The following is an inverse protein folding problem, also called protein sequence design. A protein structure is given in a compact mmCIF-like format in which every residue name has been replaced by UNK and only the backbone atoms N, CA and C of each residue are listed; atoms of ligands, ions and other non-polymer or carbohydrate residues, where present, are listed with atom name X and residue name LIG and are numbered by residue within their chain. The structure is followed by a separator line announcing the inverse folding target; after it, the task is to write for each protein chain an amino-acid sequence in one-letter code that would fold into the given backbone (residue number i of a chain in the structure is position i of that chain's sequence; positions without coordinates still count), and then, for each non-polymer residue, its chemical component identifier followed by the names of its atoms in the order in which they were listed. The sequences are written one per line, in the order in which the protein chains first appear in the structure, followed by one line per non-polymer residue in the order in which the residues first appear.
data_IF_088492418709
#
_entry.id   IF_088492418709
#
_cell.length_a   1.000
_cell.length_b   1.000
_cell.length_c   1.000
_cell.angle_alpha   90.00
_cell.angle_beta   90.00
_cell.angle_gamma   90.00
#
_symmetry.space_group_name_H-M   'P 1'
#
loop_
_entity.id
_entity.type
_entity.pdbx_description
1 polymer ?
#
# COMPACT_ATOMS: atom_id res chain seq x y z
N UNK A 1 22.95 0.41 2.69
CA UNK A 1 23.00 1.78 2.23
C UNK A 1 24.12 2.98 3.29
N UNK A 2 24.97 4.07 3.13
CA UNK A 2 25.41 4.69 4.36
C UNK A 2 25.58 6.06 3.95
N UNK A 3 25.05 6.33 2.96
CA UNK A 3 24.13 7.65 2.75
C UNK A 3 22.37 7.99 2.80
N UNK A 4 21.73 8.84 2.49
CA UNK A 4 20.50 9.14 2.71
C UNK A 4 20.44 10.08 1.83
N UNK A 5 18.53 9.84 1.30
CA UNK A 5 18.15 10.59 -0.01
C UNK A 5 19.03 11.81 -0.49
N UNK A 6 19.02 12.97 0.58
CA UNK A 6 19.30 14.46 0.18
C UNK A 6 20.76 14.37 -0.18
N UNK A 7 21.66 13.61 0.37
CA UNK A 7 23.09 13.29 0.04
C UNK A 7 23.24 13.17 -1.22
N UNK A 8 22.36 11.88 -1.84
CA UNK A 8 22.35 11.48 -3.21
C UNK A 8 21.36 12.21 -4.02
N UNK A 9 21.00 13.50 -3.89
CA UNK A 9 20.10 14.22 -4.46
C UNK A 9 18.29 13.67 -4.97
N UNK A 10 18.01 12.95 -4.04
CA UNK A 10 16.95 12.55 -4.34
C UNK A 10 15.88 13.57 -3.40
N UNK A 11 15.14 13.54 -3.82
CA UNK A 11 13.49 14.23 -3.05
C UNK A 11 12.48 13.52 -3.20
N UNK A 12 11.33 13.57 -1.92
CA UNK A 12 10.00 12.88 -2.24
C UNK A 12 9.11 14.09 -3.36
N UNK A 13 8.74 14.23 -4.28
CA UNK A 13 7.82 15.08 -4.86
C UNK A 13 6.59 15.23 -4.05
N UNK A 14 5.85 15.94 -4.08
CA UNK A 14 4.74 16.20 -4.14
C UNK A 14 3.73 15.39 -4.70
N UNK A 15 2.61 14.85 -4.07
CA UNK A 15 1.54 14.33 -4.71
C UNK A 15 0.99 14.80 -5.81
N UNK A 16 0.70 15.59 -6.14
CA UNK A 16 0.36 16.76 -7.77
C UNK A 16 1.20 16.32 -8.94
N UNK A 17 2.53 15.59 -8.30
CA UNK A 17 3.25 15.95 -9.61
C UNK A 17 3.35 14.27 -10.14
N UNK A 18 3.25 14.66 -11.97
CA UNK A 18 3.10 13.27 -12.14
C UNK A 18 3.11 11.98 -11.91
N UNK A 19 2.54 10.70 -11.99
CA UNK A 19 2.42 9.73 -11.57
C UNK A 19 2.76 8.59 -12.11
N UNK A 20 3.40 7.41 -11.76
CA UNK A 20 3.47 6.09 -12.58
C UNK A 20 2.07 5.43 -12.15
N UNK A 21 1.74 5.23 -11.04
CA UNK A 21 0.82 4.36 -10.40
C UNK A 21 0.51 4.38 -8.94
N UNK A 22 -0.72 4.04 -8.66
CA UNK A 22 -0.92 4.60 -7.26
C UNK A 22 -0.89 2.59 -6.63
N UNK A 23 -0.64 2.73 -5.47
CA UNK A 23 -0.70 0.96 -4.65
C UNK A 23 -1.62 1.27 -3.60
N UNK A 24 -1.95 0.40 -3.55
CA UNK A 24 -3.40 0.02 -2.40
C UNK A 24 -3.14 -1.36 -2.24
N UNK A 25 -3.89 -1.52 -0.17
CA UNK A 25 -4.01 -2.72 0.38
C UNK A 25 -5.28 -3.17 0.87
N UNK A 26 -4.80 -4.62 0.81
CA UNK A 26 -6.89 -5.41 0.26
C UNK A 26 -6.99 -5.44 2.07
N UNK A 27 -8.20 -5.14 2.39
CA UNK A 27 -8.58 -4.88 3.87
C UNK A 27 -9.31 -6.51 3.92
N UNK A 28 -9.10 -7.08 4.89
CA UNK A 28 -9.36 -8.61 5.60
C UNK A 28 -9.57 -8.72 7.08
N UNK A 29 -8.85 -8.50 7.92
CA UNK A 29 -9.18 -8.33 9.41
C UNK A 29 -10.47 -8.35 10.10
N UNK A 30 -11.33 -9.41 10.21
CA UNK A 30 -12.61 -8.79 10.74
C UNK A 30 -12.60 -8.66 12.20
N UNK A 31 -11.42 -8.06 12.66
CA UNK A 31 -11.64 -7.50 14.35
C UNK A 31 -11.35 -6.16 13.96
N UNK A 32 -10.74 -5.32 12.92
CA UNK A 32 -10.72 -4.07 12.49
C UNK A 32 -11.94 -4.33 11.48
N UNK A 33 -12.48 -4.59 10.29
CA UNK A 33 -13.41 -4.40 9.18
C UNK A 33 -14.96 -5.31 9.68
N UNK A 34 -15.93 -5.19 9.81
CA UNK A 34 -16.98 -5.44 9.96
C UNK A 34 -17.67 -6.34 8.84
N UNK A 35 -18.76 -7.53 9.32
CA UNK A 35 -19.13 -8.33 8.32
C UNK A 35 -17.95 -9.00 7.53
N UNK A 36 -17.02 -9.29 8.06
CA UNK A 36 -15.72 -9.94 7.17
C UNK A 36 -15.28 -8.83 6.31
N UNK A 37 -14.99 -8.11 6.84
CA UNK A 37 -14.85 -6.89 5.32
C UNK A 37 -15.43 -6.66 4.19
N UNK A 38 -16.40 -7.41 4.20
CA UNK A 38 -17.61 -7.39 2.90
C UNK A 38 -17.17 -5.91 2.36
N UNK A 39 -17.80 -4.99 3.56
CA UNK A 39 -18.40 -3.70 2.76
C UNK A 39 -17.18 -2.74 2.34
N UNK A 40 -16.10 -2.71 3.40
CA UNK A 40 -14.80 -2.53 3.33
C UNK A 40 -14.03 -2.70 2.07
N UNK A 41 -13.74 -4.01 1.48
CA UNK A 41 -13.67 -4.54 0.65
C UNK A 41 -13.98 -4.30 -1.30
N UNK A 42 -15.86 -3.88 -0.73
CA UNK A 42 -16.30 -3.01 -1.96
C UNK A 42 -16.11 -1.31 -2.12
N UNK A 43 -15.80 -1.00 -0.92
CA UNK A 43 -15.65 0.33 -1.19
C UNK A 43 -13.72 0.17 -1.24
N UNK A 44 -12.72 0.05 -1.50
CA UNK A 44 -11.58 -0.53 -1.66
C UNK A 44 -11.32 -0.52 -3.02
N UNK A 45 -12.54 -1.86 -3.93
CA UNK A 45 -12.82 -1.89 -4.90
C UNK A 45 -13.31 -0.81 -5.79
N UNK A 46 -14.05 0.01 -5.13
CA UNK A 46 -14.63 1.08 -5.82
C UNK A 46 -13.27 2.05 -6.09
N UNK A 47 -12.93 2.61 -4.80
CA UNK A 47 -11.97 3.31 -5.06
C UNK A 47 -10.37 2.91 -6.74
N UNK A 48 -10.21 2.17 -6.02
CA UNK A 48 -9.16 1.06 -6.66
C UNK A 48 -9.69 1.32 -8.31
N UNK A 49 -11.16 0.98 -8.63
CA UNK A 49 -11.44 0.99 -10.10
C UNK A 49 -11.72 2.74 -10.64
N UNK A 50 -12.15 3.38 -9.38
CA UNK A 50 -12.14 4.74 -10.32
C UNK A 50 -10.83 5.31 -10.07
N UNK A 51 -9.49 4.68 -9.59
CA UNK A 51 -8.05 5.43 -9.89
C UNK A 51 -7.74 4.85 -11.41
N UNK A 52 -7.78 3.64 -11.55
CA UNK A 52 -7.98 2.75 -12.60
C UNK A 52 -8.37 3.35 -13.72
N UNK A 53 -9.32 4.25 -14.06
CA UNK A 53 -10.03 5.00 -14.78
C UNK A 53 -8.87 6.51 -15.70
N UNK A 54 -7.60 6.89 -14.51
CA UNK A 54 -6.96 8.11 -14.62
C UNK A 54 -5.62 7.57 -14.65
N UNK A 55 -5.22 6.30 -13.88
CA UNK A 55 -3.59 5.71 -13.87
C UNK A 55 -3.64 4.50 -13.08
N UNK A 56 -2.66 3.75 -13.47
CA UNK A 56 -2.56 2.67 -13.21
C UNK A 56 -2.57 2.19 -12.01
N UNK A 57 -2.93 1.11 -11.34
CA UNK A 57 -3.16 0.86 -10.10
C UNK A 57 -2.47 -0.86 -9.48
N UNK A 58 -1.94 -0.89 -8.55
CA UNK A 58 -1.66 -2.10 -7.70
C UNK A 58 -2.40 -1.83 -6.36
N UNK A 59 -2.98 -3.47 -6.78
CA UNK A 59 -3.28 -3.82 -5.36
C UNK A 59 -2.90 -5.04 -4.70
N UNK A 60 -2.18 -5.01 -3.49
CA UNK A 60 -1.73 -6.08 -2.78
C UNK A 60 -3.11 -7.30 -2.02
N UNK A 61 -2.87 -7.91 -2.31
CA UNK A 61 -3.84 -9.07 -1.68
C UNK A 61 -3.00 -10.27 -1.27
N UNK A 62 -3.21 -11.70 -0.22
CA UNK A 62 -2.58 -12.81 -0.17
C UNK A 62 -3.78 -13.73 -0.06
N UNK A 63 -3.46 -14.98 -0.15
CA UNK A 63 -4.13 -16.26 -0.18
C UNK A 63 -5.58 -16.01 -0.76
N UNK A 64 -6.27 -16.62 -0.15
CA UNK A 64 -7.66 -16.76 -0.77
C UNK A 64 -8.19 -15.52 -0.86
N UNK A 65 -7.81 -13.97 -0.38
CA UNK A 65 -8.42 -13.07 -0.75
C UNK A 65 -8.10 -12.43 -1.88
N UNK A 66 -6.85 -13.20 -3.17
CA UNK A 66 -6.77 -12.70 -4.17
C UNK A 66 -8.03 -13.21 -5.29
N UNK A 67 -8.81 -14.21 -4.96
CA UNK A 67 -9.75 -14.50 -5.61
C UNK A 67 -10.96 -13.35 -5.70
N UNK A 68 -10.95 -13.34 -4.14
CA UNK A 68 -11.92 -12.39 -3.64
C UNK A 68 -11.87 -10.76 -4.28
N UNK A 69 -10.85 -10.29 -3.92
CA UNK A 69 -10.31 -9.50 -4.85
C UNK A 69 -10.64 -9.11 -6.37
N UNK A 70 -9.85 -9.80 -7.17
CA UNK A 70 -9.79 -10.19 -8.44
C UNK A 70 -11.96 -9.93 -8.82
N UNK A 71 -12.77 -10.42 -8.31
CA UNK A 71 -13.88 -10.41 -8.44
C UNK A 71 -14.78 -9.47 -8.24
N UNK A 72 -13.91 -8.10 -7.53
CA UNK A 72 -14.36 -6.92 -7.43
C UNK A 72 -14.01 -6.13 -8.26
N UNK A 73 -12.16 -5.86 -8.45
CA UNK A 73 -11.60 -5.72 -9.15
C UNK A 73 -11.52 -5.40 -10.75
N UNK A 74 -11.99 -4.63 -11.64
CA UNK A 74 -11.17 -4.40 -12.87
C UNK A 74 -10.46 -4.73 -13.11
N UNK A 75 -10.39 -5.55 -14.57
CA UNK A 75 -9.28 -6.24 -15.23
C UNK A 75 -7.96 -5.17 -15.30
N UNK A 76 -8.14 -3.88 -15.38
CA UNK A 76 -7.08 -2.99 -15.25
C UNK A 76 -6.47 -2.54 -14.07
N UNK A 77 -7.13 -3.01 -12.69
CA UNK A 77 -6.01 -2.92 -11.77
C UNK A 77 -5.11 -4.41 -11.43
N UNK A 78 -4.07 -3.78 -11.71
CA UNK A 78 -2.92 -5.31 -11.18
C UNK A 78 -3.46 -5.69 -9.90
N UNK A 79 -3.34 -6.64 -9.66
CA UNK A 79 -3.65 -7.43 -8.59
C UNK A 79 -2.02 -8.25 -8.01
N UNK A 80 -1.43 -8.33 -7.20
CA UNK A 80 0.42 -8.72 -6.47
C UNK A 80 -0.33 -9.56 -5.16
N UNK A 81 0.37 -10.75 -5.29
CA UNK A 81 0.81 -11.60 -4.17
C UNK A 81 1.47 -10.69 -3.20
N UNK A 82 0.86 -10.10 -2.37
CA UNK A 82 1.76 -9.50 -1.18
C UNK A 82 1.10 -9.65 0.11
N UNK A 83 1.36 -10.07 1.28
CA UNK A 83 0.93 -10.05 2.65
C UNK A 83 0.43 -8.99 3.40
N UNK A 84 -0.01 -8.47 3.62
CA UNK A 84 -0.10 -7.34 5.02
C UNK A 84 -1.03 -8.00 5.96
N UNK A 85 -0.59 -6.99 7.30
CA UNK A 85 -1.67 -7.16 8.57
C UNK A 85 -2.95 -6.56 8.48
N UNK A 86 -2.86 -5.21 7.89
CA UNK A 86 -4.06 -4.33 7.67
C UNK A 86 -4.09 -3.60 6.02
N UNK A 87 -4.61 -2.77 6.13
CA UNK A 87 -4.89 -2.41 4.55
C UNK A 87 -4.48 -1.04 4.48
N UNK A 88 -3.47 -0.31 4.80
CA UNK A 88 -2.81 0.73 5.01
C UNK A 88 -1.68 1.29 4.42
N UNK A 89 -1.71 0.96 3.15
CA UNK A 89 -0.59 1.19 1.97
C UNK A 89 -0.33 2.54 2.14
N UNK A 90 -0.76 3.64 2.78
CA UNK A 90 -0.03 5.27 3.17
C UNK A 90 0.73 4.43 3.79
N UNK A 91 1.07 4.02 4.52
CA UNK A 91 1.88 4.05 6.31
C UNK A 91 2.63 3.04 5.94
N UNK A 92 2.48 1.76 5.22
CA UNK A 92 2.94 0.59 5.81
C UNK A 92 3.97 0.29 4.31
N UNK A 93 3.28 1.48 3.23
CA UNK A 93 4.04 1.20 1.88
C UNK A 93 5.12 1.97 1.51
N UNK A 94 6.46 1.89 0.62
CA UNK A 94 7.42 2.89 0.96
C UNK A 94 7.00 4.07 0.49
N UNK A 95 8.04 4.93 0.64
CA UNK A 95 7.80 6.54 0.46
C UNK A 95 8.86 6.98 -1.05
N UNK A 96 8.04 6.98 -2.21
CA UNK A 96 9.27 7.50 -2.99
C UNK A 96 9.95 8.22 -3.40
N UNK A 97 11.50 8.40 -3.82
CA UNK A 97 11.67 10.19 -4.04
C UNK A 97 12.57 9.71 -4.99
N UNK A 98 12.70 10.77 -5.98
CA UNK A 98 12.79 10.93 -7.28
C UNK A 98 14.33 12.28 -7.26
N UNK A 99 15.11 11.26 -8.04
CA UNK A 99 16.28 12.40 -8.45
C UNK A 99 16.21 12.83 -10.06
N UNK A 100 16.41 14.43 -10.03
CA UNK A 100 16.52 14.88 -10.78
C UNK A 100 16.82 14.57 -12.54
N UNK A 101 17.72 13.29 -12.42
CA UNK A 101 18.24 12.41 -13.60
C UNK A 101 17.02 11.64 -13.69
N UNK A 102 15.85 11.11 -13.42
CA UNK A 102 14.48 10.43 -13.38
C UNK A 102 14.96 9.28 -12.77
N UNK A 103 16.05 8.90 -11.85
CA UNK A 103 16.10 7.85 -11.01
C UNK A 103 15.24 7.67 -10.02
N UNK A 104 14.59 6.48 -9.52
CA UNK A 104 13.57 6.52 -8.74
C UNK A 104 13.86 5.40 -7.44
N UNK A 105 14.06 6.23 -6.39
CA UNK A 105 14.22 5.09 -5.10
C UNK A 105 12.93 5.10 -4.43
N UNK A 106 13.28 4.33 -3.25
CA UNK A 106 11.97 3.86 -2.08
C UNK A 106 12.60 4.36 -0.47
N UNK A 107 12.07 5.15 0.29
CA UNK A 107 12.67 5.09 1.52
C UNK A 107 11.55 3.65 2.23
N UNK A 108 12.24 2.93 2.87
CA UNK A 108 11.09 1.99 3.87
C UNK A 108 11.35 2.56 5.01
N UNK A 109 10.59 2.40 5.53
CA UNK A 109 10.35 2.66 7.16
C UNK A 109 9.75 1.83 7.73
N UNK A 110 11.00 1.78 9.40
CA UNK A 110 10.37 0.87 9.96
C UNK A 110 8.39 1.09 10.83
N UNK A 111 7.77 0.18 10.17
CA UNK A 111 6.65 0.44 11.07
C UNK A 111 6.27 -0.54 11.94
N UNK A 112 5.16 0.20 13.11
CA UNK A 112 5.08 -0.47 14.32
C UNK A 112 3.06 -0.69 14.34
N UNK A 113 2.62 -0.60 13.30
CA UNK A 113 0.84 -0.33 14.03
C UNK A 113 0.92 0.79 14.65
N UNK A 114 1.20 1.97 13.97
CA UNK A 114 1.21 3.38 15.14
C UNK A 114 1.20 3.67 16.56
N UNK A 115 2.31 2.87 17.43
CA UNK A 115 2.92 2.30 18.41
C UNK A 115 3.39 1.52 19.15
N UNK A 116 3.31 0.24 18.68
CA UNK A 116 4.01 -0.78 19.18
C UNK A 116 3.76 -1.29 19.86
N UNK A 117 3.91 -2.08 21.00
CA UNK A 117 3.07 -2.50 22.34
C UNK A 117 2.65 -1.14 23.26
N UNK A 118 3.01 -0.06 22.42
CA UNK A 118 2.89 1.39 23.70
C UNK A 118 1.86 1.99 23.32
N UNK A 119 0.44 1.06 22.83
CA UNK A 119 -0.67 1.41 22.38
C UNK A 119 -0.89 1.42 21.06
N UNK A 120 -0.15 1.10 20.36
CA UNK A 120 -0.42 0.74 19.03
C UNK A 120 -2.22 -0.58 18.55
N UNK A 121 -2.35 -0.61 17.14
CA UNK A 121 -3.53 -0.64 16.94
C UNK A 121 -3.81 -1.95 16.86
N UNK A 122 -2.94 -2.76 16.52
CA UNK A 122 -2.69 -4.37 16.88
C UNK A 122 -1.57 -5.10 17.04
N UNK A 123 -1.10 -6.32 17.18
CA UNK A 123 0.16 -7.23 16.98
C UNK A 123 -0.84 -8.45 16.23
N UNK A 124 0.07 -8.92 15.33
CA UNK A 124 1.10 -8.44 14.91
C UNK A 124 1.42 -7.65 13.80
N UNK A 125 2.42 -7.29 13.33
CA UNK A 125 2.46 -6.01 11.93
C UNK A 125 3.65 -6.59 11.39
N UNK A 126 4.10 -7.76 11.64
CA UNK A 126 5.66 -8.24 10.87
C UNK A 126 5.10 -8.37 9.12
N UNK A 127 4.03 -9.08 8.73
CA UNK A 127 3.76 -8.78 7.25
C UNK A 127 3.59 -7.01 6.76
N UNK A 128 2.82 -6.11 7.49
CA UNK A 128 3.39 -4.36 7.05
C UNK A 128 4.26 -4.19 7.35
N UNK A 129 5.69 -4.30 8.00
CA UNK A 129 6.57 -4.28 8.15
C UNK A 129 7.79 -4.11 6.84
N UNK A 130 7.03 -5.78 6.47
CA UNK A 130 7.92 -6.31 5.08
C UNK A 130 7.03 -6.06 3.86
N UNK A 131 6.23 -5.00 4.09
CA UNK A 131 5.60 -4.45 2.57
C UNK A 131 6.48 -3.39 1.24
N UNK A 132 7.16 -2.60 1.82
CA UNK A 132 8.42 -1.97 1.36
C UNK A 132 9.66 -2.85 0.70
#
# INVERSE_FOLDING_TARGET
MTSCPRQDGFAMPAEWAPQAQTWLAWPVRPDNWRANAAPAQRAFARVANTIAEHQPVSMTASGPQLARARSLLSAAVRLIDIPSDDAWMRDIGPTFVRHPRGEVRAVDWIFNAWGGLNGGLYHPWDADDRVA
#
